data_IF_964697750143
#
_entry.id   IF_964697750143
#
_cell.length_a   1.000
_cell.length_b   1.000
_cell.length_c   1.000
_cell.angle_alpha   90.00
_cell.angle_beta   90.00
_cell.angle_gamma   90.00
#
_symmetry.space_group_name_H-M   'P 1'
#
loop_
_entity.id
_entity.type
_entity.pdbx_description
1 polymer ?
#
# COMPACT_ATOMS: atom_id res chain seq x y z
N UNK A 1 7.37 15.59 6.73
CA UNK A 1 5.93 14.60 6.30
C UNK A 1 4.94 15.20 7.27
N UNK A 2 3.77 15.81 6.38
CA UNK A 2 2.39 16.10 7.37
C UNK A 2 1.89 14.27 7.95
N UNK A 3 1.84 15.27 9.01
CA UNK A 3 1.35 13.74 10.08
C UNK A 3 -0.27 13.56 10.18
N UNK A 4 -0.39 12.21 9.56
CA UNK A 4 -1.65 11.38 9.34
C UNK A 4 -2.13 11.67 10.38
N UNK A 5 -4.11 11.49 10.18
CA UNK A 5 -4.55 11.83 11.20
C UNK A 5 -4.96 10.68 12.19
N UNK A 6 -4.62 10.61 13.37
CA UNK A 6 -4.92 9.41 14.17
C UNK A 6 -5.98 8.50 13.53
N UNK A 7 -5.60 7.03 13.48
CA UNK A 7 -6.33 6.10 14.08
C UNK A 7 -7.24 5.95 15.17
N UNK A 8 -8.62 6.15 14.88
CA UNK A 8 -9.12 6.10 16.74
C UNK A 8 -9.55 4.47 16.58
N UNK A 9 -9.78 3.61 16.05
CA UNK A 9 -9.98 2.44 15.83
C UNK A 9 -9.00 0.96 15.50
N UNK A 10 -7.94 0.38 15.81
CA UNK A 10 -6.98 -0.21 15.02
C UNK A 10 -7.47 -1.38 15.09
N UNK A 11 -8.29 -1.90 15.70
CA UNK A 11 -8.48 -3.67 15.19
C UNK A 11 -9.51 -3.54 13.96
N UNK A 12 -10.87 -2.17 13.57
CA UNK A 12 -11.43 -1.99 12.80
C UNK A 12 -10.42 -1.78 11.32
N UNK A 13 -9.33 -0.72 11.62
CA UNK A 13 -8.32 -0.72 10.54
C UNK A 13 -7.49 -1.79 10.37
N UNK A 14 -6.81 -2.50 10.95
CA UNK A 14 -6.37 -4.18 10.73
C UNK A 14 -7.19 -5.13 10.39
N UNK A 15 -8.58 -5.03 10.46
CA UNK A 15 -9.27 -6.09 10.27
C UNK A 15 -9.57 -5.37 8.32
N UNK A 16 -9.84 -4.47 8.36
CA UNK A 16 -10.02 -4.02 6.81
C UNK A 16 -8.84 -3.94 5.95
N UNK A 17 -7.91 -3.69 6.41
CA UNK A 17 -6.41 -3.98 5.62
C UNK A 17 -6.41 -5.83 5.60
N UNK A 18 -7.02 -6.84 6.22
CA UNK A 18 -6.69 -7.89 6.00
C UNK A 18 -7.79 -8.60 5.17
N UNK A 19 -8.37 -7.99 4.91
CA UNK A 19 -9.56 -8.19 3.49
C UNK A 19 -9.11 -8.65 2.38
N UNK A 20 -7.80 -7.76 1.97
CA UNK A 20 -7.01 -8.21 0.48
C UNK A 20 -5.94 -8.99 1.14
N UNK A 21 -5.77 -9.73 2.01
CA UNK A 21 -4.29 -10.46 2.48
C UNK A 21 -4.19 -11.55 1.13
N UNK A 22 -5.50 -12.25 0.36
CA UNK A 22 -4.57 -13.22 -0.89
C UNK A 22 -4.08 -12.05 -2.09
N UNK A 23 -4.99 -11.04 -2.13
CA UNK A 23 -4.25 -10.47 -3.19
C UNK A 23 -2.75 -9.99 -2.87
N UNK A 24 -2.49 -9.38 -1.66
CA UNK A 24 -1.23 -9.04 -1.04
C UNK A 24 -0.04 -9.95 -1.41
N UNK A 25 -0.72 -11.30 -1.66
CA UNK A 25 0.22 -12.55 -1.00
C UNK A 25 0.69 -13.20 -2.50
N UNK A 26 0.06 -12.13 -3.45
CA UNK A 26 0.23 -12.42 -5.70
C UNK A 26 2.13 -12.56 -5.65
N UNK A 27 2.75 -12.43 -4.73
CA UNK A 27 4.88 -12.72 -5.55
C UNK A 27 4.80 -13.79 -4.97
N UNK A 28 4.24 -14.50 -3.69
CA UNK A 28 4.79 -15.15 -2.87
C UNK A 28 5.61 -16.08 -3.57
N UNK A 29 5.21 -17.25 -4.68
CA UNK A 29 5.33 -18.02 -5.84
C UNK A 29 6.45 -17.67 -6.72
N UNK A 30 6.67 -16.26 -7.13
CA UNK A 30 7.02 -15.73 -8.76
C UNK A 30 8.46 -15.47 -7.99
N UNK A 31 8.90 -14.73 -6.57
CA UNK A 31 10.40 -14.79 -6.27
C UNK A 31 11.21 -15.51 -5.59
N UNK A 32 12.12 -16.00 -5.71
CA UNK A 32 13.16 -16.47 -4.78
C UNK A 32 13.38 -15.45 -3.74
N UNK A 33 13.30 -15.45 -2.53
CA UNK A 33 14.40 -14.57 -1.52
C UNK A 33 14.25 -15.21 0.29
N UNK A 34 15.25 -14.99 0.69
CA UNK A 34 15.82 -15.18 1.62
C UNK A 34 15.85 -14.29 3.01
N UNK A 35 15.12 -13.04 2.54
CA UNK A 35 14.99 -11.97 3.77
C UNK A 35 13.67 -11.33 3.16
N UNK A 36 12.71 -11.17 3.43
CA UNK A 36 11.45 -10.13 2.92
C UNK A 36 11.29 -8.85 4.17
N UNK A 37 11.76 -7.78 3.74
CA UNK A 37 10.72 -6.83 4.70
C UNK A 37 10.00 -5.80 4.09
N UNK A 38 8.72 -5.38 5.07
CA UNK A 38 7.51 -4.98 4.92
C UNK A 38 7.68 -4.05 5.58
N UNK A 39 7.39 -2.58 4.53
CA UNK A 39 7.10 -1.37 4.62
C UNK A 39 5.90 -0.67 4.43
N UNK A 40 5.67 0.02 6.20
CA UNK A 40 4.60 0.43 6.56
C UNK A 40 4.06 -1.26 7.07
N UNK A 41 4.37 -2.05 7.50
CA UNK A 41 3.38 -3.11 7.99
C UNK A 41 3.28 -3.38 8.54
N UNK A 42 2.40 -2.10 9.68
CA UNK A 42 0.86 -2.10 10.71
C UNK A 42 1.77 -3.25 11.53
N UNK A 43 0.32 -4.00 11.76
CA UNK A 43 0.67 -4.98 12.92
C UNK A 43 1.12 -5.97 12.39
N UNK A 44 1.75 -6.05 11.74
CA UNK A 44 2.80 -7.53 10.89
C UNK A 44 1.97 -8.67 10.63
N UNK A 45 0.64 -7.84 10.18
CA UNK A 45 -0.82 -8.84 9.47
C UNK A 45 -0.42 -9.79 8.30
N UNK A 46 0.50 -8.91 7.50
CA UNK A 46 1.33 -9.54 6.23
C UNK A 46 2.58 -10.10 6.43
N UNK A 47 3.65 -10.21 7.41
CA UNK A 47 4.55 -10.76 7.85
C UNK A 47 4.34 -12.31 8.24
N UNK A 48 2.85 -12.26 8.94
CA UNK A 48 2.54 -13.66 9.68
C UNK A 48 1.47 -14.25 8.25
N UNK A 49 1.11 -13.91 7.64
CA UNK A 49 0.68 -14.51 6.35
C UNK A 49 1.83 -15.44 5.87
N UNK A 50 2.84 -14.83 5.69
CA UNK A 50 4.09 -14.94 4.88
C UNK A 50 4.81 -16.16 5.40
N UNK A 51 5.01 -16.04 6.85
CA UNK A 51 5.46 -17.01 7.72
C UNK A 51 4.98 -18.13 7.72
N UNK A 52 3.66 -18.19 7.67
CA UNK A 52 2.21 -19.65 7.80
C UNK A 52 3.02 -20.16 6.61
N UNK A 53 3.30 -19.42 5.58
CA UNK A 53 3.47 -20.55 4.05
C UNK A 53 5.02 -20.79 4.13
N UNK A 54 5.84 -19.76 4.46
CA UNK A 54 6.90 -19.38 3.81
C UNK A 54 7.85 -19.67 4.84
N UNK A 55 8.18 -21.03 6.23
CA UNK A 55 8.27 -20.67 7.63
C UNK A 55 10.35 -20.15 7.40
N UNK A 56 10.97 -20.69 6.41
CA UNK A 56 11.95 -20.48 6.53
C UNK A 56 13.28 -18.64 5.88
N UNK A 57 11.95 -18.28 5.83
CA UNK A 57 11.79 -16.59 5.00
C UNK A 57 12.32 -16.34 6.66
N UNK A 58 13.35 -15.48 6.14
CA UNK A 58 13.70 -14.21 7.79
C UNK A 58 12.27 -13.24 7.13
N UNK A 59 11.83 -12.59 8.18
CA UNK A 59 10.43 -11.49 8.12
C UNK A 59 11.12 -10.36 8.86
N UNK A 60 10.98 -9.61 8.91
CA UNK A 60 11.30 -7.95 9.20
C UNK A 60 10.12 -7.04 8.77
N UNK A 61 9.33 -6.72 9.82
CA UNK A 61 8.89 -5.42 9.42
C UNK A 61 9.72 -3.42 9.91
N UNK A 62 8.95 -2.77 8.82
CA UNK A 62 9.27 -1.14 9.57
C UNK A 62 7.99 -0.22 9.35
N UNK A 63 8.02 0.11 10.52
CA UNK A 63 6.79 0.89 11.03
C UNK A 63 7.36 2.20 11.77
N UNK A 64 6.75 3.49 11.20
CA UNK A 64 6.66 4.74 11.61
C UNK A 64 6.11 4.79 12.87
N UNK A 65 5.12 4.29 13.26
CA UNK A 65 4.06 4.44 14.19
C UNK A 65 4.23 3.21 15.30
N UNK A 66 4.92 3.72 16.00
CA UNK A 66 5.26 2.88 17.30
C UNK A 66 4.23 2.03 18.10
N UNK A 67 3.07 2.79 17.74
CA UNK A 67 1.96 1.88 18.36
C UNK A 67 1.70 0.78 17.64
N UNK A 68 1.86 0.94 16.42
CA UNK A 68 2.13 -0.34 15.28
C UNK A 68 2.61 -1.60 15.98
N UNK A 69 3.97 -1.09 16.09
CA UNK A 69 5.26 -2.09 16.44
C UNK A 69 5.34 -2.68 17.79
N UNK A 70 4.29 -1.71 18.56
CA UNK A 70 4.08 -2.89 20.08
C UNK A 70 2.71 -3.88 20.40
N UNK A 71 2.29 -3.80 18.93
CA UNK A 71 0.68 -4.77 18.63
C UNK A 71 1.71 -5.83 18.34
N UNK A 72 2.48 -5.65 17.71
CA UNK A 72 3.28 -7.06 16.86
C UNK A 72 4.78 -7.87 17.69
N UNK A 73 4.25 -8.76 18.25
CA UNK A 73 5.26 -9.77 19.22
C UNK A 73 5.68 -10.33 18.61
N UNK A 74 5.66 -11.24 17.54
CA UNK A 74 6.09 -11.96 17.01
C UNK A 74 7.22 -11.90 15.59
N UNK A 75 7.66 -10.79 15.12
CA UNK A 75 8.43 -10.36 14.42
C UNK A 75 8.76 -9.09 14.46
N UNK A 76 10.21 -8.59 14.49
CA UNK A 76 11.15 -7.62 14.84
C UNK A 76 10.29 -6.65 13.78
N UNK A 77 9.76 -5.60 14.07
CA UNK A 77 9.39 -4.37 13.39
C UNK A 77 10.41 -3.00 13.80
N UNK A 78 11.10 -2.61 12.93
CA UNK A 78 12.01 -1.46 13.01
C UNK A 78 10.93 0.05 13.15
N UNK A 79 11.74 0.61 13.50
CA UNK A 79 11.21 2.27 13.26
C UNK A 79 12.31 3.37 12.62
N UNK A 80 13.71 2.76 12.46
CA UNK A 80 14.58 3.41 11.63
C UNK A 80 14.70 2.60 10.53
N UNK A 81 15.24 3.45 9.36
CA UNK A 81 15.48 2.99 7.96
C UNK A 81 16.99 2.37 7.96
N UNK A 82 18.20 3.24 8.95
CA UNK A 82 19.27 3.11 9.16
C UNK A 82 19.33 1.14 9.79
N UNK A 83 18.54 0.51 10.33
CA UNK A 83 18.53 -0.70 10.70
C UNK A 83 18.27 -2.05 9.71
N UNK A 84 17.08 -1.12 8.86
CA UNK A 84 17.07 -2.00 7.69
C UNK A 84 18.44 -2.38 6.84
N UNK A 85 18.91 -1.34 7.17
CA UNK A 85 20.55 -1.45 5.92
C UNK A 85 21.53 -2.03 6.34
N UNK A 86 21.44 -2.26 8.35
CA UNK A 86 22.89 -2.57 8.34
C UNK A 86 21.93 -4.52 8.32
N UNK A 87 21.12 -4.43 8.09
CA UNK A 87 20.53 -6.39 8.33
C UNK A 87 21.21 -6.23 6.95
N UNK A 88 20.99 -5.42 6.05
CA UNK A 88 20.50 -5.92 4.68
C UNK A 88 22.52 -6.43 4.48
N UNK A 89 23.53 -5.31 4.61
CA UNK A 89 24.57 -4.98 4.80
C UNK A 89 25.47 -6.60 5.18
N UNK A 90 25.51 -6.46 6.29
CA UNK A 90 25.74 -7.37 7.50
C UNK A 90 25.21 -8.93 7.72
N UNK A 91 23.74 -8.91 7.11
CA UNK A 91 23.27 -9.92 7.47
C UNK A 91 22.67 -10.38 8.91
N UNK A 92 22.78 -9.34 9.79
CA UNK A 92 22.60 -9.53 11.36
C UNK A 92 21.09 -9.07 11.72
N UNK A 93 20.34 -9.55 12.76
CA UNK A 93 18.86 -9.38 13.29
C UNK A 93 19.46 -9.06 14.93
N UNK A 94 18.98 -7.96 15.10
CA UNK A 94 18.75 -8.05 16.82
C UNK A 94 17.99 -8.43 17.18
N UNK A 95 18.44 -9.36 17.79
CA UNK A 95 17.22 -10.30 18.52
C UNK A 95 17.04 -9.58 19.89
N UNK A 96 17.88 -9.16 20.88
CA UNK A 96 17.82 -8.78 22.26
C UNK A 96 19.02 -7.71 22.05
N UNK A 97 18.63 -6.59 23.58
CA UNK A 97 20.06 -5.92 23.76
C UNK A 97 21.75 -6.45 24.00
N UNK A 98 21.49 -7.95 23.83
CA UNK A 98 22.61 -8.90 24.55
C UNK A 98 23.12 -9.35 23.27
N UNK A 99 22.19 -9.65 22.33
CA UNK A 99 21.96 -11.06 21.56
C UNK A 99 22.00 -10.53 19.81
N UNK A 100 22.64 -11.09 19.23
CA UNK A 100 22.56 -10.39 17.29
C UNK A 100 22.77 -11.71 16.70
N UNK A 101 21.75 -11.92 16.23
CA UNK A 101 21.56 -13.51 14.88
C UNK A 101 22.12 -12.93 13.61
N UNK A 102 22.99 -13.72 13.60
CA UNK A 102 24.04 -13.58 11.92
C UNK A 102 23.17 -14.62 10.78
N UNK A 103 22.87 -14.11 9.56
CA UNK A 103 22.54 -15.18 8.61
C UNK A 103 22.99 -14.23 7.43
N UNK A 104 23.36 -15.40 6.24
CA UNK A 104 23.61 -14.17 4.63
C UNK A 104 22.41 -14.22 4.06
N UNK A 105 22.48 -13.19 3.72
CA UNK A 105 21.10 -12.12 2.38
C UNK A 105 21.75 -12.12 1.25
N UNK A 106 20.93 -12.99 0.09
CA UNK A 106 21.34 -13.13 -0.96
C UNK A 106 20.21 -12.49 -1.67
N UNK A 107 18.81 -12.82 -1.09
CA UNK A 107 18.00 -12.49 -2.53
C UNK A 107 16.72 -11.35 -1.30
N UNK A 108 17.49 -10.42 -1.17
CA UNK A 108 16.53 -9.02 0.17
C UNK A 108 15.66 -8.77 -0.67
N UNK A 109 14.26 -8.85 -0.58
CA UNK A 109 12.94 -8.37 -0.94
C UNK A 109 12.53 -6.96 -0.10
N UNK A 110 11.96 -6.09 -0.89
CA UNK A 110 11.11 -4.87 0.00
C UNK A 110 9.82 -5.33 -0.64
N UNK A 111 9.15 -5.19 0.38
CA UNK A 111 7.33 -5.44 -0.02
C UNK A 111 6.63 -3.66 0.54
N UNK A 112 6.14 -2.85 -0.43
CA UNK A 112 5.26 -1.69 -0.57
C UNK A 112 3.79 -1.99 -0.67
N UNK A 113 3.57 -2.63 0.15
CA UNK A 113 2.03 -3.07 0.03
C UNK A 113 1.05 -1.63 0.36
N UNK A 114 0.11 -1.26 0.08
CA UNK A 114 -0.60 0.20 0.27
C UNK A 114 0.05 1.12 1.28
N UNK A 115 0.74 1.48 0.48
CA UNK A 115 1.54 2.55 1.69
C UNK A 115 2.22 3.62 0.62
N UNK A 116 3.03 2.83 -0.47
CA UNK A 116 2.64 4.24 -1.72
C UNK A 116 1.78 5.47 -1.80
N UNK A 117 0.87 5.35 -1.44
CA UNK A 117 -0.32 5.80 -1.87
C UNK A 117 -0.04 7.08 -0.32
N UNK A 118 0.28 6.76 0.84
CA UNK A 118 0.69 7.60 1.91
C UNK A 118 1.65 8.40 1.84
N UNK A 119 2.84 7.44 1.23
CA UNK A 119 4.03 7.95 0.89
C UNK A 119 4.32 9.91 0.16
N UNK A 120 3.22 9.54 -1.00
CA UNK A 120 2.55 10.68 -1.73
C UNK A 120 1.61 11.80 -1.16
N UNK A 121 0.85 11.15 -0.25
CA UNK A 121 0.20 11.77 0.04
C UNK A 121 0.57 13.17 1.68
N UNK A 122 1.57 12.01 2.31
CA UNK A 122 1.86 12.85 3.65
C UNK A 122 3.05 13.52 3.66
N UNK A 123 3.90 13.07 2.53
CA UNK A 123 5.20 13.72 2.54
C UNK A 123 5.37 14.69 1.17
N UNK A 124 6.94 15.44 1.72
CA UNK A 124 6.91 16.49 0.42
C UNK A 124 7.77 16.24 -0.64
N UNK A 125 7.78 17.00 -1.24
CA UNK A 125 8.71 16.50 -2.74
C UNK A 125 10.58 16.03 -1.84
N UNK A 126 11.18 16.36 -0.92
CA UNK A 126 12.38 15.56 -0.40
C UNK A 126 12.01 14.60 0.14
N UNK A 127 10.47 14.36 1.23
CA UNK A 127 10.78 13.35 1.72
C UNK A 127 10.52 11.82 0.41
N UNK A 128 9.70 12.57 -0.56
CA UNK A 128 9.42 11.42 -1.49
C UNK A 128 10.28 11.19 -2.20
N UNK A 129 12.04 11.87 -2.63
CA UNK A 129 12.65 11.84 -3.76
C UNK A 129 13.80 11.08 -2.07
N UNK A 130 13.76 11.36 -0.65
CA UNK A 130 14.58 10.48 -0.31
C UNK A 130 14.38 9.16 -0.27
N UNK A 131 12.61 8.81 0.08
CA UNK A 131 12.12 7.35 -0.12
C UNK A 131 12.30 6.42 -0.86
N UNK A 132 12.45 7.06 -2.25
CA UNK A 132 12.79 6.37 -3.59
C UNK A 132 14.11 6.11 -3.41
N UNK A 133 14.89 6.84 -3.00
CA UNK A 133 16.46 6.82 -3.04
C UNK A 133 16.62 5.81 -1.97
N UNK A 134 16.08 5.43 -0.37
CA UNK A 134 16.26 4.67 0.16
C UNK A 134 15.83 3.46 -0.39
N UNK A 135 14.27 3.31 -1.30
CA UNK A 135 14.14 1.72 -1.83
C UNK A 135 15.21 1.35 -2.97
N UNK A 136 15.59 2.20 -3.57
CA UNK A 136 16.58 1.53 -4.92
C UNK A 136 18.16 1.69 -4.70
N UNK A 137 18.25 2.52 -3.22
CA UNK A 137 20.00 2.51 -3.27
C UNK A 137 19.99 1.48 -2.08
N UNK A 138 19.32 0.85 -1.50
CA UNK A 138 19.67 0.00 -0.30
C UNK A 138 20.26 -1.35 -0.50
N UNK A 139 19.71 -1.75 -1.65
CA UNK A 139 20.16 -2.81 -2.49
C UNK A 139 19.28 -4.23 -2.41
N UNK A 140 18.52 -4.08 -2.63
CA UNK A 140 17.19 -5.28 -2.67
C UNK A 140 17.12 -5.82 -3.74
N UNK A 141 17.29 -6.71 -3.80
CA UNK A 141 17.13 -7.84 -4.68
C UNK A 141 15.78 -8.03 -5.72
N UNK A 142 14.50 -8.33 -4.81
CA UNK A 142 13.47 -7.87 -5.53
C UNK A 142 12.83 -6.30 -4.67
N UNK A 143 11.94 -5.87 -5.45
CA UNK A 143 10.86 -4.69 -4.81
C UNK A 143 9.38 -4.96 -5.51
N UNK A 144 8.68 -5.53 -4.35
CA UNK A 144 6.87 -5.78 -4.53
C UNK A 144 6.64 -4.45 -4.39
N UNK A 145 5.86 -4.37 -5.30
CA UNK A 145 4.61 -3.27 -5.03
C UNK A 145 3.19 -3.80 -5.28
N UNK A 146 2.44 -3.45 -4.29
CA UNK A 146 0.86 -3.92 -5.01
C UNK A 146 0.41 -2.20 -4.35
N UNK A 147 -0.18 -1.01 -4.91
CA UNK A 147 -1.00 0.00 -4.35
C UNK A 147 -2.41 0.34 -5.04
N UNK A 148 -2.53 1.35 -5.06
CA UNK A 148 -3.56 2.42 -5.79
C UNK A 148 -2.88 3.21 -6.58
N UNK A 149 -2.87 2.43 -7.81
CA UNK A 149 -2.41 3.78 -8.97
C UNK A 149 -3.12 3.46 -10.38
N UNK A 150 -4.09 4.15 -10.36
CA UNK A 150 -4.64 4.30 -11.67
C UNK A 150 -4.20 4.64 -12.51
N UNK A 151 -4.30 4.85 -14.32
CA UNK A 151 -3.73 5.24 -15.13
C UNK A 151 -4.17 6.45 -15.16
N UNK A 152 -2.96 7.52 -16.18
CA UNK A 152 -3.51 8.42 -16.29
C UNK A 152 -5.17 9.09 -16.98
N UNK A 153 -5.19 8.32 -18.00
CA UNK A 153 -6.73 8.08 -18.67
C UNK A 153 -7.94 8.02 -17.74
N UNK A 154 -7.81 8.30 -15.81
CA UNK A 154 -8.82 8.57 -15.23
C UNK A 154 -9.37 9.70 -15.19
N UNK A 155 -8.13 10.70 -15.35
CA UNK A 155 -8.43 12.34 -15.54
C UNK A 155 -9.57 12.82 -16.50
N UNK A 156 -10.51 12.07 -16.45
CA UNK A 156 -11.63 12.82 -16.94
C UNK A 156 -12.78 13.14 -17.01
N UNK A 157 -13.89 13.66 -17.54
CA UNK A 157 -15.56 13.21 -16.95
C UNK A 157 -15.78 12.38 -16.79
N UNK A 158 -16.35 12.25 -16.08
CA UNK A 158 -17.09 11.06 -15.49
C UNK A 158 -18.32 10.40 -16.04
N UNK A 159 -19.00 9.47 -16.37
CA UNK A 159 -19.91 8.57 -17.15
C UNK A 159 -21.56 9.52 -16.45
N UNK A 160 -22.53 10.20 -17.19
CA UNK A 160 -23.72 10.95 -16.36
C UNK A 160 -24.11 9.82 -16.07
N UNK A 161 -24.57 8.80 -16.20
CA UNK A 161 -25.07 7.31 -15.49
C UNK A 161 -25.05 6.91 -14.10
N UNK A 162 -23.13 6.85 -14.19
CA UNK A 162 -22.62 6.33 -13.20
C UNK A 162 -22.66 7.77 -12.17
N UNK A 163 -22.48 8.92 -12.37
CA UNK A 163 -22.64 10.33 -11.35
C UNK A 163 -24.62 9.85 -11.09
N UNK A 164 -24.98 9.78 -11.92
CA UNK A 164 -26.91 9.73 -11.30
C UNK A 164 -27.09 8.45 -10.14
N UNK A 165 -26.44 7.30 -10.78
CA UNK A 165 -26.46 6.12 -9.85
C UNK A 165 -25.81 6.83 -8.13
N UNK A 166 -24.49 7.50 -8.14
CA UNK A 166 -24.35 7.75 -6.88
C UNK A 166 -25.27 8.88 -6.47
N UNK A 167 -25.40 9.85 -7.23
CA UNK A 167 -26.55 10.56 -6.73
C UNK A 167 -27.69 10.09 -5.83
N UNK A 168 -28.07 9.38 -6.89
CA UNK A 168 -29.63 8.76 -6.56
C UNK A 168 -29.39 7.96 -4.92
N UNK A 169 -28.26 7.49 -4.80
CA UNK A 169 -28.15 6.93 -3.44
C UNK A 169 -27.69 6.98 -2.18
N UNK A 170 -26.77 8.29 -2.64
CA UNK A 170 -25.67 9.08 -1.17
C UNK A 170 -26.26 10.60 -1.40
N UNK A 171 -26.63 11.43 -2.17
CA UNK A 171 -26.79 12.85 -2.26
C UNK A 171 -27.76 12.97 -0.62
N UNK A 172 -27.33 14.03 -0.36
CA UNK A 172 -27.57 14.06 1.17
C UNK A 172 -27.32 13.64 2.07
N UNK A 173 -25.87 12.37 2.44
CA UNK A 173 -25.46 11.57 3.08
C UNK A 173 -24.22 12.04 3.47
N UNK A 174 -23.79 12.08 4.59
CA UNK A 174 -22.28 12.37 5.54
C UNK A 174 -21.08 11.81 4.29
N UNK A 175 -21.28 10.67 3.89
CA UNK A 175 -20.15 10.28 2.96
C UNK A 175 -19.75 10.97 1.24
N UNK A 176 -21.33 11.42 1.13
CA UNK A 176 -20.80 12.02 -0.40
C UNK A 176 -20.43 13.52 0.37
N UNK A 177 -21.05 14.34 0.74
CA UNK A 177 -21.51 15.33 1.06
C UNK A 177 -19.63 15.94 2.06
N UNK A 178 -19.13 15.10 2.61
CA UNK A 178 -17.79 15.02 3.19
C UNK A 178 -16.56 15.24 1.60
N UNK A 179 -17.23 14.05 0.98
CA UNK A 179 -16.06 13.76 0.07
C UNK A 179 -15.95 15.02 -1.34
N UNK A 180 -17.09 15.31 -1.39
CA UNK A 180 -17.33 16.10 -2.38
C UNK A 180 -16.80 17.83 -2.01
N UNK A 181 -16.94 17.76 -0.36
CA UNK A 181 -16.81 19.13 0.28
C UNK A 181 -14.97 18.95 0.16
N UNK A 182 -13.90 17.56 0.14
CA UNK A 182 -12.19 17.53 0.51
C UNK A 182 -11.78 17.24 -1.04
N UNK A 183 -12.83 16.92 -2.03
CA UNK A 183 -12.17 16.02 -3.12
C UNK A 183 -12.50 17.23 -4.24
N UNK A 184 -13.85 17.72 -4.18
CA UNK A 184 -14.74 18.21 -4.73
C UNK A 184 -15.68 17.24 -5.89
N UNK A 185 -16.18 17.30 -7.13
CA UNK A 185 -17.38 17.12 -7.48
C UNK A 185 -16.95 15.77 -8.03
N UNK A 186 -17.80 14.09 -7.73
CA UNK A 186 -18.03 13.49 -8.55
C UNK A 186 -18.00 13.38 -10.26
N UNK A 187 -18.63 14.63 -10.79
CA UNK A 187 -18.49 14.34 -11.88
C UNK A 187 -16.87 14.65 -12.78
N UNK A 188 -16.02 14.90 -11.75
CA UNK A 188 -14.69 14.36 -12.31
C UNK A 188 -14.44 12.70 -11.93
N UNK A 189 -14.30 11.78 -13.26
CA UNK A 189 -14.04 10.92 -12.93
C UNK A 189 -13.18 9.56 -12.04
N UNK A 190 -11.89 10.36 -11.82
CA UNK A 190 -11.07 10.08 -11.00
C UNK A 190 -11.43 10.23 -9.14
N UNK A 191 -12.69 11.47 -9.30
CA UNK A 191 -13.16 11.51 -7.96
C UNK A 191 -14.76 10.63 -7.57
N UNK A 192 -15.09 10.36 -8.79
CA UNK A 192 -15.83 9.58 -8.73
C UNK A 192 -15.43 7.82 -8.24
N UNK A 193 -14.47 7.56 -8.76
CA UNK A 193 -13.40 6.05 -8.99
C UNK A 193 -13.06 6.07 -7.26
N UNK A 194 -12.54 7.33 -6.92
CA UNK A 194 -12.01 7.70 -5.53
C UNK A 194 -13.13 7.76 -4.25
N UNK A 195 -13.99 8.27 -4.39
CA UNK A 195 -15.52 7.85 -4.02
C UNK A 195 -16.05 6.25 -3.43
N UNK A 196 -15.90 5.50 -4.92
CA UNK A 196 -15.91 4.53 -5.04
C UNK A 196 -15.23 3.15 -4.61
N UNK A 197 -14.27 3.74 -4.25
CA UNK A 197 -13.11 3.20 -3.39
C UNK A 197 -13.18 3.30 -1.38
N UNK A 198 -14.09 4.61 -1.44
CA UNK A 198 -14.08 5.11 0.26
C UNK A 198 -15.23 5.01 0.80
N UNK A 199 -16.25 5.04 0.30
CA UNK A 199 -17.76 5.18 1.13
C UNK A 199 -18.04 4.21 1.76
N UNK A 200 -17.63 3.03 1.77
CA UNK A 200 -17.97 2.14 2.58
C UNK A 200 -16.83 2.16 4.27
N UNK A 201 -16.02 2.76 4.32
CA UNK A 201 -15.56 3.35 5.57
C UNK A 201 -15.51 4.29 6.41
N UNK A 202 -17.00 4.61 6.19
CA UNK A 202 -17.55 5.32 6.65
C UNK A 202 -17.25 5.51 8.33
N UNK A 203 -17.37 4.38 8.84
CA UNK A 203 -17.19 4.24 10.79
C UNK A 203 -16.16 3.50 10.72
N UNK A 204 -15.72 3.22 11.72
CA UNK A 204 -15.13 4.35 12.43
C UNK A 204 -13.77 5.65 12.52
N UNK A 205 -13.22 5.23 11.17
CA UNK A 205 -12.15 5.61 10.76
C UNK A 205 -12.15 7.04 9.99
N UNK A 206 -13.30 7.22 9.41
CA UNK A 206 -14.35 7.90 8.81
C UNK A 206 -13.19 9.76 8.24
N UNK A 207 -12.90 10.22 9.52
CA UNK A 207 -12.26 11.50 9.40
C UNK A 207 -10.83 11.48 8.76
N UNK A 208 -10.62 10.46 8.89
CA UNK A 208 -8.90 10.07 8.47
C UNK A 208 -9.42 9.59 6.91
N UNK A 209 -9.91 8.23 6.72
CA UNK A 209 -10.22 7.98 5.40
C UNK A 209 -10.65 9.16 4.54
N UNK A 210 -11.39 10.01 5.06
CA UNK A 210 -12.19 10.76 4.00
C UNK A 210 -10.79 12.09 3.19
N UNK A 211 -10.01 12.14 4.02
CA UNK A 211 -8.88 12.91 3.94
C UNK A 211 -7.63 12.26 2.73
N UNK A 212 -8.02 10.89 3.14
CA UNK A 212 -6.52 10.42 2.71
C UNK A 212 -6.20 10.61 0.96
N UNK A 213 -5.68 10.42 0.53
CA UNK A 213 -5.43 10.94 -1.11
C UNK A 213 -5.35 9.33 -1.49
N UNK A 214 -6.26 8.68 -2.09
CA UNK A 214 -5.74 6.83 -2.42
C UNK A 214 -5.05 7.18 -3.53
N UNK A 215 -5.07 8.25 -4.58
CA UNK A 215 -5.07 7.85 -6.11
C UNK A 215 -3.39 8.86 -6.06
N UNK A 216 -2.52 9.49 -5.25
CA UNK A 216 -1.97 11.02 -5.40
C UNK A 216 -0.94 10.75 -6.57
N UNK A 217 -0.64 9.78 -7.26
CA UNK A 217 0.44 9.47 -8.19
C UNK A 217 -0.30 8.36 -9.10
N UNK A 218 -0.18 8.65 -10.21
CA UNK A 218 -0.47 7.48 -11.43
C UNK A 218 0.74 6.38 -11.72
N UNK A 219 0.07 5.39 -12.75
CA UNK A 219 0.72 4.07 -12.73
C UNK A 219 2.28 4.70 -13.70
N UNK A 220 1.60 5.67 -14.72
CA UNK A 220 2.60 6.01 -15.59
C UNK A 220 3.74 6.73 -14.74
N UNK A 221 2.98 7.57 -13.57
CA UNK A 221 4.30 8.50 -13.18
C UNK A 221 5.26 7.60 -11.92
N UNK A 222 4.96 6.33 -11.30
CA UNK A 222 5.62 5.64 -10.66
C UNK A 222 6.66 4.66 -12.00
N UNK A 223 6.46 4.60 -12.80
CA UNK A 223 6.84 3.51 -14.02
C UNK A 223 8.09 4.63 -14.43
N UNK A 224 7.82 5.50 -14.54
CA UNK A 224 8.89 6.71 -14.81
C UNK A 224 10.03 6.91 -13.92
N UNK A 225 9.73 6.25 -12.44
CA UNK A 225 10.78 6.56 -11.08
C UNK A 225 10.96 4.78 -11.38
N UNK A 226 11.11 4.16 -11.80
CA UNK A 226 11.85 2.86 -11.74
C UNK A 226 13.38 3.24 -12.45
N UNK A 227 14.99 2.39 -11.87
CA UNK A 227 15.88 3.24 -12.44
C UNK A 227 16.24 1.86 -13.42
N UNK A 228 16.73 2.03 -14.57
CA UNK A 228 17.18 1.06 -15.71
C UNK A 228 18.34 0.01 -15.00
N UNK A 229 18.64 -0.64 -13.84
CA UNK A 229 19.26 -1.41 -13.25
C UNK A 229 18.24 -2.49 -12.71
N UNK A 230 16.69 -1.99 -12.90
CA UNK A 230 15.47 -3.39 -12.55
C UNK A 230 15.00 -3.36 -13.54
N UNK A 231 14.67 -4.60 -13.88
CA UNK A 231 13.69 -5.33 -14.77
C UNK A 231 12.29 -5.37 -13.76
N UNK A 232 11.25 -5.35 -14.64
CA UNK A 232 9.57 -5.42 -14.57
C UNK A 232 9.47 -7.17 -14.52
N UNK A 233 9.50 -8.06 -13.81
CA UNK A 233 9.45 -9.42 -14.08
C UNK A 233 8.12 -9.58 -14.19
N UNK A 234 6.65 -9.24 -13.25
CA UNK A 234 5.35 -9.17 -12.68
C UNK A 234 5.12 -7.98 -13.30
N UNK A 235 3.62 -7.56 -14.04
CA UNK A 235 2.95 -6.20 -13.75
C UNK A 235 1.65 -6.82 -13.97
N UNK A 236 0.55 -6.44 -13.13
CA UNK A 236 -1.08 -6.70 -13.18
C UNK A 236 -1.71 -5.11 -13.01
N UNK A 237 -2.06 -4.88 -13.92
CA UNK A 237 -3.20 -3.31 -13.40
C UNK A 237 -4.49 -3.68 -13.66
N UNK A 238 -5.36 -3.73 -12.49
CA UNK A 238 -6.52 -4.16 -11.95
C UNK A 238 -7.43 -3.59 -11.40
N UNK A 239 -8.85 -4.02 -11.07
CA UNK A 239 -10.17 -3.70 -10.22
C UNK A 239 -9.80 -4.76 -8.82
N UNK A 240 -9.41 -4.45 -7.91
CA UNK A 240 -9.47 -5.53 -6.64
C UNK A 240 -10.84 -6.15 -6.92
N UNK A 241 -10.86 -7.43 -7.22
CA UNK A 241 -12.28 -8.50 -7.33
C UNK A 241 -13.54 -7.99 -6.53
N UNK A 242 -12.85 -8.18 -5.30
CA UNK A 242 -14.25 -7.74 -4.32
C UNK A 242 -14.70 -6.59 -4.20
N UNK A 243 -13.57 -5.53 -4.47
CA UNK A 243 -14.53 -4.24 -4.63
C UNK A 243 -15.12 -4.21 -5.33
N UNK A 244 -15.21 -4.62 -6.98
CA UNK A 244 -15.92 -5.04 -8.50
C UNK A 244 -17.24 -5.37 -7.93
N UNK A 245 -17.54 -6.46 -7.38
CA UNK A 245 -18.57 -6.92 -7.01
C UNK A 245 -19.82 -5.84 -5.68
N UNK A 246 -18.83 -5.46 -4.65
CA UNK A 246 -19.31 -4.74 -3.72
C UNK A 246 -20.02 -3.62 -4.58
N UNK A 247 -19.54 -3.15 -5.18
CA UNK A 247 -19.84 -1.70 -5.60
C UNK A 247 -20.55 -1.99 -6.87
N UNK A 248 -21.19 -2.86 -7.49
CA UNK A 248 -22.14 -3.57 -8.37
C UNK A 248 -22.97 -3.51 -7.72
N UNK A 249 -23.16 -4.43 -6.59
CA UNK A 249 -24.26 -4.90 -5.86
C UNK A 249 -24.73 -3.65 -4.84
N UNK A 250 -23.61 -2.75 -4.52
CA UNK A 250 -24.27 -1.47 -3.77
C UNK A 250 -24.79 -0.27 -4.52
N UNK A 251 -24.50 0.14 -6.06
CA UNK A 251 -24.48 1.15 -6.59
C UNK A 251 -24.79 0.91 -8.39
N UNK A 252 -24.68 -0.59 -8.42
CA UNK A 252 -25.21 -1.38 -9.99
C UNK A 252 -24.39 -0.13 -11.23
N UNK A 253 -23.02 -0.20 -10.33
CA UNK A 253 -21.94 0.37 -11.38
C UNK A 253 -21.08 -0.54 -11.18
N UNK A 254 -20.19 -0.60 -12.80
CA UNK A 254 -19.20 -1.31 -12.88
C UNK A 254 -17.92 -0.54 -13.18
N UNK A 255 -16.91 -0.42 -12.06
CA UNK A 255 -15.51 -0.06 -12.20
C UNK A 255 -14.65 -0.38 -13.84
N UNK A 256 -14.41 0.39 -14.84
CA UNK A 256 -14.00 -0.29 -15.98
C UNK A 256 -12.23 0.21 -15.69
N UNK A 257 -12.20 1.53 -14.63
CA UNK A 257 -10.83 1.71 -14.80
C UNK A 257 -9.46 1.42 -13.66
N UNK A 258 -8.76 0.06 -14.96
CA UNK A 258 -7.80 -0.76 -12.91
C UNK A 258 -7.60 0.55 -12.42
N UNK A 259 -7.51 0.74 -10.98
CA UNK A 259 -7.18 1.23 -9.25
C UNK A 259 -6.50 0.50 -8.86
N UNK A 260 -5.92 -0.46 -9.21
CA UNK A 260 -4.67 -1.25 -8.33
C UNK A 260 -3.50 -1.52 -9.42
N UNK A 261 -2.45 -2.24 -9.20
CA UNK A 261 -1.01 -2.21 -9.33
C UNK A 261 -0.51 -3.15 -8.91
N UNK A 262 -0.09 -4.30 -9.05
CA UNK A 262 0.62 -5.58 -8.80
C UNK A 262 2.30 -4.98 -9.80
N UNK A 263 3.07 -5.29 -8.89
CA UNK A 263 4.54 -4.72 -9.88
C UNK A 263 5.37 -5.96 -8.90
N UNK A 264 6.40 -6.05 -9.90
CA UNK A 264 7.71 -7.26 -9.59
C UNK A 264 9.00 -6.44 -9.86
N UNK A 265 9.47 -5.89 -9.26
CA UNK A 265 10.62 -5.62 -9.59
C UNK A 265 11.96 -6.45 -9.27
N UNK A 266 13.40 -6.81 -10.49
CA UNK A 266 14.50 -7.34 -9.97
C UNK A 266 15.56 -6.57 -10.50
N UNK A 267 16.23 -6.49 -9.93
CA UNK A 267 17.61 -5.90 -9.57
C UNK A 267 18.55 -6.91 -10.31
N UNK A 268 19.29 -5.91 -11.74
CA UNK A 268 20.42 -6.84 -12.68
C UNK A 268 21.71 -7.30 -11.57
N UNK A 269 21.75 -8.08 -11.98
CA UNK A 269 23.44 -9.07 -11.03
C UNK A 269 24.25 -7.84 -11.68
#
# INVERSE_FOLDING_TARGET
MNEAPNITNYDTYNGRMELSMLDKLFFIDKIDTDLIVDFGCANGALLKAIGNMKPNIRLVGYDNDPAMARINTEYPIFSKWDNIEDILRVGTKKVSEHETEYFDVNHPTLILSSVIHEVFHYGSKPDIDTFWKQVFDTGFKYIVIRDMLPARAVERVSCVNDVKKVYHKFLGTKALDDFERVWGSIENNKQLIHFLLKYRYLEPNWEREVRENYMPITREALLAKIPMDYDIIFHEHYVLPYLLQTVRDDTGIEIKDPTHLKLILRKHK
#
